data_IF_448574432992
#
_entry.id   IF_448574432992
#
_cell.length_a   1.000
_cell.length_b   1.000
_cell.length_c   1.000
_cell.angle_alpha   90.00
_cell.angle_beta   90.00
_cell.angle_gamma   90.00
#
_symmetry.space_group_name_H-M   'P 1'
#
loop_
_entity.id
_entity.type
_entity.pdbx_description
1 polymer ?
#
# COMPACT_ATOMS: atom_id res chain seq x y z
N UNK A 1 5.54 19.57 4.07
CA UNK A 1 6.71 19.53 3.49
C UNK A 1 8.08 20.69 3.49
N UNK A 2 9.04 20.17 3.74
CA UNK A 2 10.33 20.82 4.32
C UNK A 2 10.88 21.47 3.26
N UNK A 3 11.54 23.01 2.96
CA UNK A 3 12.19 23.03 1.89
C UNK A 3 11.55 22.32 0.64
N UNK A 4 10.78 22.50 0.01
CA UNK A 4 10.03 21.38 -1.68
C UNK A 4 10.12 20.28 -0.89
N UNK A 5 10.97 19.79 0.07
CA UNK A 5 10.68 17.99 0.15
C UNK A 5 9.12 17.75 1.15
N UNK A 6 8.86 16.79 0.62
CA UNK A 6 7.79 15.89 1.23
C UNK A 6 8.80 15.09 2.47
N UNK A 7 8.34 15.48 3.53
CA UNK A 7 8.69 14.57 4.92
C UNK A 7 7.49 13.87 5.50
N UNK A 8 6.43 13.95 5.06
CA UNK A 8 5.57 13.23 6.01
C UNK A 8 4.39 13.39 4.81
N UNK A 9 3.19 12.30 4.97
CA UNK A 9 2.21 12.61 4.35
C UNK A 9 0.64 12.02 5.35
N UNK A 10 0.13 12.69 5.07
CA UNK A 10 -1.44 12.45 5.72
C UNK A 10 -2.70 11.82 4.74
N UNK A 11 -2.90 10.85 5.37
CA UNK A 11 -4.00 10.05 4.75
C UNK A 11 -5.27 9.98 5.43
N UNK A 12 -6.54 10.35 4.82
CA UNK A 12 -7.66 10.37 5.54
C UNK A 12 -8.60 9.22 4.84
N UNK A 13 -8.60 7.94 5.43
CA UNK A 13 -9.36 6.85 4.52
C UNK A 13 -10.97 7.00 5.03
N UNK A 14 -11.68 7.43 4.27
CA UNK A 14 -12.65 7.39 3.88
C UNK A 14 -13.68 5.72 3.70
N UNK A 15 -12.49 5.16 2.83
CA UNK A 15 -13.09 4.09 1.77
C UNK A 15 -12.33 3.04 1.70
N UNK A 16 -11.94 1.95 2.24
CA UNK A 16 -11.12 0.65 1.83
C UNK A 16 -11.96 -0.55 0.81
N UNK A 17 -11.23 -0.98 -0.08
CA UNK A 17 -11.88 -1.98 -1.40
C UNK A 17 -13.13 -1.46 -0.98
N UNK A 18 -14.01 -0.41 -1.85
CA UNK A 18 -14.96 0.49 -2.04
C UNK A 18 -16.30 0.01 -0.76
N UNK A 19 -15.78 -0.33 0.14
CA UNK A 19 -16.64 -0.06 1.95
C UNK A 19 -15.82 1.22 2.14
N UNK A 20 -17.06 2.15 2.70
CA UNK A 20 -17.12 3.16 3.88
C UNK A 20 -16.47 2.59 5.08
N UNK A 21 -15.48 3.57 6.03
CA UNK A 21 -14.91 2.99 7.13
C UNK A 21 -15.62 4.13 7.84
N UNK A 22 -16.54 2.80 9.07
CA UNK A 22 -17.02 3.73 9.77
C UNK A 22 -15.96 3.02 12.03
N UNK A 23 -15.37 3.87 12.22
CA UNK A 23 -14.89 5.02 11.80
C UNK A 23 -13.94 5.16 10.88
N UNK A 24 -13.66 6.65 10.23
CA UNK A 24 -13.19 7.17 9.32
C UNK A 24 -11.16 7.51 10.28
N UNK A 25 -10.71 6.54 9.56
CA UNK A 25 -9.21 5.98 9.59
C UNK A 25 -8.39 7.07 8.89
N UNK A 26 -7.44 7.39 9.82
CA UNK A 26 -6.69 8.86 9.54
C UNK A 26 -4.77 8.16 10.06
N UNK A 27 -4.03 8.55 9.18
CA UNK A 27 -2.64 8.05 8.91
C UNK A 27 -1.90 9.22 8.82
N UNK A 28 -0.78 8.90 9.24
CA UNK A 28 0.48 10.52 9.06
C UNK A 28 2.09 9.43 8.91
N UNK A 29 2.38 9.17 8.14
CA UNK A 29 3.55 8.23 7.27
C UNK A 29 4.80 9.82 7.91
N UNK A 30 5.65 9.16 8.24
CA UNK A 30 6.83 9.76 8.29
C UNK A 30 7.96 9.27 7.64
N UNK A 31 8.67 10.34 6.57
CA UNK A 31 9.77 9.44 5.56
C UNK A 31 11.05 9.48 6.19
N UNK A 32 11.39 8.77 7.78
CA UNK A 32 12.59 9.36 7.93
C UNK A 32 14.21 9.42 7.51
N UNK A 33 14.23 8.78 6.40
CA UNK A 33 15.43 9.15 5.55
C UNK A 33 15.60 10.64 4.91
N UNK A 34 14.36 10.93 4.72
CA UNK A 34 13.96 12.15 4.12
C UNK A 34 14.41 13.39 5.40
N UNK A 35 13.08 13.00 6.70
CA UNK A 35 13.79 13.47 7.88
C UNK A 35 15.80 13.79 8.38
N UNK A 36 16.04 12.35 8.37
CA UNK A 36 17.55 12.22 8.53
C UNK A 36 18.19 13.09 7.83
N UNK A 37 18.20 13.03 6.33
CA UNK A 37 18.95 13.86 5.25
C UNK A 37 19.13 15.48 5.47
N UNK A 38 17.74 15.78 6.27
CA UNK A 38 17.51 17.20 6.32
C UNK A 38 18.50 17.76 7.62
N UNK A 39 18.06 16.62 8.78
CA UNK A 39 18.76 16.81 9.91
C UNK A 39 20.12 16.68 9.70
N UNK A 40 20.90 15.94 8.99
CA UNK A 40 22.17 16.15 8.64
C UNK A 40 22.93 16.44 7.57
N UNK A 41 21.83 17.58 6.96
CA UNK A 41 22.20 18.23 5.99
C UNK A 41 22.87 17.48 4.83
N UNK A 42 22.75 16.78 4.61
CA UNK A 42 23.11 15.44 3.66
C UNK A 42 22.23 15.49 2.17
N UNK A 43 23.19 15.46 1.25
CA UNK A 43 22.65 15.87 0.00
C UNK A 43 21.74 14.29 -0.90
N UNK A 44 22.21 13.64 -0.24
CA UNK A 44 21.94 12.12 -0.76
C UNK A 44 21.34 11.31 0.63
N UNK A 45 20.19 10.48 0.08
CA UNK A 45 19.71 9.04 1.46
C UNK A 45 21.15 8.62 1.50
N UNK A 46 22.08 8.14 0.38
CA UNK A 46 23.24 6.97 0.40
C UNK A 46 24.42 7.60 1.28
N UNK A 47 24.22 8.94 2.34
CA UNK A 47 25.20 9.80 3.13
C UNK A 47 25.40 9.41 4.21
N UNK A 48 23.57 9.36 4.55
CA UNK A 48 23.26 9.05 6.03
C UNK A 48 24.05 8.01 6.07
N UNK A 49 23.70 7.92 7.78
CA UNK A 49 24.57 6.91 8.72
C UNK A 49 22.83 5.82 8.88
N UNK A 50 23.73 4.75 8.50
CA UNK A 50 22.82 3.91 9.27
C UNK A 50 22.87 3.60 10.97
N UNK A 51 24.33 3.04 11.17
CA UNK A 51 24.49 2.96 12.50
C UNK A 51 25.79 3.38 12.27
N UNK A 52 26.70 3.95 13.35
CA UNK A 52 28.18 3.96 13.65
C UNK A 52 28.73 3.37 12.73
N UNK A 53 30.08 4.10 11.98
CA UNK A 53 30.21 3.62 10.82
C UNK A 53 30.25 2.57 9.68
N UNK A 54 28.94 2.61 9.32
CA UNK A 54 27.90 1.87 8.22
C UNK A 54 26.83 2.73 7.85
N UNK A 55 27.20 3.55 6.40
CA UNK A 55 26.20 4.23 5.47
C UNK A 55 25.27 3.62 5.18
N UNK A 56 23.91 4.13 5.16
CA UNK A 56 22.55 3.61 4.34
C UNK A 56 23.07 3.32 3.11
N UNK A 57 23.89 3.48 2.09
CA UNK A 57 24.51 3.50 0.82
C UNK A 57 25.11 1.97 1.03
N UNK A 58 26.03 1.45 1.89
CA UNK A 58 26.26 0.39 2.22
C UNK A 58 25.53 -0.69 2.01
N UNK A 59 24.29 -0.75 2.78
CA UNK A 59 23.32 -1.47 3.16
C UNK A 59 21.89 -1.69 2.23
N UNK A 60 21.95 -0.79 1.67
CA UNK A 60 20.74 -0.09 0.78
C UNK A 60 21.16 0.23 -1.05
N UNK A 61 21.80 0.81 -1.38
CA UNK A 61 22.59 0.90 -2.77
C UNK A 61 22.43 0.24 -3.66
N UNK A 62 23.01 -1.38 -3.67
CA UNK A 62 22.73 -2.23 -4.47
C UNK A 62 21.09 -2.91 -4.68
N UNK A 63 20.67 -3.13 -3.43
CA UNK A 63 19.26 -3.64 -3.62
C UNK A 63 18.50 -2.92 -4.91
N UNK A 64 18.71 -1.38 -4.16
CA UNK A 64 17.45 -0.26 -5.64
C UNK A 64 18.59 -0.54 -6.73
N UNK A 65 19.97 -0.88 -6.78
CA UNK A 65 20.50 -0.66 -8.17
C UNK A 65 19.79 -2.10 -8.49
N UNK A 66 19.88 -3.02 -8.43
CA UNK A 66 19.22 -4.30 -8.64
C UNK A 66 17.91 -4.35 -8.93
N UNK A 67 17.03 -4.31 -8.35
CA UNK A 67 15.88 -4.10 -8.10
C UNK A 67 15.07 -3.32 -9.44
N UNK A 68 15.83 -1.78 -9.50
CA UNK A 68 15.20 -1.02 -10.90
C UNK A 68 16.10 -1.56 -12.01
N UNK A 69 16.69 -1.95 -11.87
CA UNK A 69 17.63 -2.84 -13.15
C UNK A 69 16.20 -3.88 -13.75
N UNK A 70 15.69 -4.99 -12.76
CA UNK A 70 15.05 -5.59 -13.07
C UNK A 70 13.63 -4.93 -13.37
N UNK A 71 12.77 -3.98 -12.71
CA UNK A 71 11.93 -3.13 -12.95
C UNK A 71 12.15 -2.72 -14.11
N UNK A 72 12.82 -2.03 -14.60
CA UNK A 72 12.81 -1.50 -15.64
C UNK A 72 13.40 -1.55 -17.01
N UNK A 73 14.62 -2.67 -16.83
CA UNK A 73 15.00 -3.02 -18.01
C UNK A 73 14.99 -4.49 -18.23
N UNK A 74 15.24 -5.62 -17.55
CA UNK A 74 15.16 -7.07 -17.53
C UNK A 74 14.12 -8.07 -17.54
N UNK A 75 12.90 -7.35 -16.72
CA UNK A 75 12.04 -8.05 -15.91
C UNK A 75 11.33 -9.00 -17.47
N UNK A 76 11.28 -10.15 -17.53
CA UNK A 76 10.27 -10.71 -18.80
C UNK A 76 8.99 -10.67 -18.75
N UNK A 77 7.98 -9.88 -19.89
CA UNK A 77 7.38 -9.40 -20.33
C UNK A 77 5.92 -10.35 -20.54
N UNK A 78 6.68 -11.12 -21.22
CA UNK A 78 5.51 -12.53 -21.11
C UNK A 78 5.41 -13.38 -19.56
N UNK A 79 6.41 -13.55 -19.03
CA UNK A 79 6.28 -14.28 -17.89
C UNK A 79 5.37 -13.12 -16.83
N UNK A 80 5.45 -11.86 -16.81
CA UNK A 80 4.71 -11.07 -15.81
C UNK A 80 3.34 -11.04 -16.30
N UNK A 81 2.87 -10.95 -17.74
CA UNK A 81 1.58 -11.26 -18.14
C UNK A 81 1.43 -12.82 -17.68
N UNK A 82 1.67 -13.61 -17.63
CA UNK A 82 1.61 -15.05 -17.35
C UNK A 82 1.18 -14.98 -16.16
N UNK A 83 1.75 -14.81 -15.56
CA UNK A 83 1.91 -14.78 -13.67
C UNK A 83 0.53 -14.03 -13.38
N UNK A 84 0.32 -12.51 -14.20
CA UNK A 84 -1.28 -11.65 -13.45
C UNK A 84 -1.91 -12.41 -14.02
N UNK A 85 -2.22 -13.16 -14.84
CA UNK A 85 -3.40 -13.79 -15.78
C UNK A 85 -3.63 -15.11 -14.88
N UNK A 86 -2.30 -15.63 -13.75
CA UNK A 86 -2.42 -17.16 -13.37
C UNK A 86 -3.09 -16.50 -11.81
N UNK A 87 -2.39 -15.59 -11.51
CA UNK A 87 -2.84 -15.17 -10.07
C UNK A 87 -4.44 -14.72 -10.02
N UNK A 88 -4.59 -13.95 -10.79
CA UNK A 88 -6.47 -13.39 -11.08
C UNK A 88 -7.12 -14.67 -10.96
N UNK A 89 -6.59 -15.59 -11.47
CA UNK A 89 -7.41 -16.99 -12.01
C UNK A 89 -7.89 -17.72 -10.45
N UNK A 90 -6.17 -17.38 -9.71
CA UNK A 90 -6.45 -18.20 -8.64
C UNK A 90 -6.85 -17.36 -7.31
N UNK A 91 -6.79 -15.94 -7.60
CA UNK A 91 -7.92 -15.22 -6.63
C UNK A 91 -9.38 -15.58 -6.38
N UNK A 92 -9.82 -15.57 -8.10
CA UNK A 92 -10.76 -16.26 -8.39
C UNK A 92 -11.61 -17.48 -7.53
N UNK A 93 -10.77 -18.09 -7.68
CA UNK A 93 -11.05 -19.83 -7.35
C UNK A 93 -10.61 -19.79 -5.37
N UNK A 94 -10.31 -18.96 -4.99
CA UNK A 94 -9.62 -18.70 -3.22
C UNK A 94 -11.05 -18.16 -3.05
N UNK A 95 -11.06 -17.24 -3.36
CA UNK A 95 -13.01 -16.33 -3.32
C UNK A 95 -14.08 -17.32 -2.93
N UNK A 96 -14.34 -17.68 -3.89
CA UNK A 96 -15.19 -18.86 -4.69
C UNK A 96 -15.22 -20.25 -2.96
N UNK A 97 -13.96 -20.35 -3.14
CA UNK A 97 -14.12 -21.45 -1.98
C UNK A 97 -13.79 -20.87 -0.40
N UNK A 98 -14.06 -19.74 -0.14
CA UNK A 98 -14.29 -18.64 0.94
C UNK A 98 -12.90 -18.69 1.31
N UNK A 99 -11.88 -19.13 0.67
CA UNK A 99 -10.07 -18.19 1.29
C UNK A 99 -9.98 -16.90 1.11
N UNK A 100 -10.16 -16.03 1.89
CA UNK A 100 -9.74 -14.51 1.65
C UNK A 100 -8.36 -14.00 1.70
N UNK A 101 -8.09 -14.68 2.65
CA UNK A 101 -6.33 -14.66 2.79
C UNK A 101 -5.84 -14.92 1.58
N UNK A 102 -5.59 -16.07 1.04
CA UNK A 102 -5.07 -16.03 -0.20
C UNK A 102 -5.11 -15.52 -1.19
N UNK A 103 -6.79 -15.43 -1.70
CA UNK A 103 -6.93 -14.88 -2.42
C UNK A 103 -6.48 -13.10 -2.40
N UNK A 104 -6.43 -12.41 -1.53
CA UNK A 104 -5.48 -11.15 -1.74
C UNK A 104 -4.36 -11.44 -1.19
N UNK A 105 -3.36 -12.18 -1.21
CA UNK A 105 -2.19 -12.25 -1.32
C UNK A 105 -2.08 -12.56 -3.32
N UNK A 106 -2.39 -12.96 -3.65
CA UNK A 106 -2.59 -13.58 -5.15
C UNK A 106 -3.56 -11.84 -5.82
N UNK A 107 -4.13 -11.21 -5.03
CA UNK A 107 -4.19 -9.68 -5.66
C UNK A 107 -3.36 -8.70 -5.64
N UNK A 108 -2.48 -8.78 -4.01
CA UNK A 108 -1.30 -8.66 -4.38
C UNK A 108 -0.18 -8.75 -5.21
N UNK A 109 0.40 -10.04 -5.79
CA UNK A 109 0.93 -10.33 -6.75
C UNK A 109 0.32 -10.12 -8.35
N UNK A 110 -1.32 -9.76 -8.16
CA UNK A 110 -1.65 -9.14 -9.74
C UNK A 110 -1.01 -7.78 -9.23
N UNK A 111 -0.87 -6.85 -8.35
CA UNK A 111 -0.60 -5.53 -8.10
C UNK A 111 0.61 -5.10 -8.50
N UNK A 112 1.20 -6.43 -7.96
CA UNK A 112 3.34 -6.20 -8.12
C UNK A 112 3.17 -6.31 -9.89
N UNK A 113 2.73 -7.54 -10.41
CA UNK A 113 2.73 -7.74 -11.78
C UNK A 113 2.25 -6.43 -12.79
N UNK A 114 1.64 -5.80 -12.36
CA UNK A 114 1.15 -5.09 -12.93
C UNK A 114 1.78 -3.69 -13.18
N UNK A 115 2.24 -3.48 -12.08
CA UNK A 115 3.46 -2.64 -11.80
C UNK A 115 4.58 -2.96 -12.50
N UNK A 116 5.49 -3.81 -12.64
CA UNK A 116 6.32 -4.20 -13.40
C UNK A 116 6.37 -4.10 -15.09
N UNK A 117 4.86 -4.75 -15.54
CA UNK A 117 4.85 -4.62 -16.82
C UNK A 117 4.80 -2.93 -17.02
N UNK A 118 3.78 -2.37 -16.20
CA UNK A 118 3.72 -0.89 -16.09
C UNK A 118 5.42 0.02 -16.31
N UNK A 119 6.48 -0.30 -15.65
CA UNK A 119 7.49 0.10 -15.38
C UNK A 119 8.23 -0.03 -16.98
N UNK A 120 8.06 -1.52 -17.15
CA UNK A 120 8.86 -1.89 -18.66
C UNK A 120 8.28 -1.36 -19.56
N UNK A 121 7.24 -0.16 -19.79
CA UNK A 121 6.68 0.09 -20.58
C UNK A 121 6.18 -0.80 -21.45
N UNK A 122 5.45 -1.86 -20.93
CA UNK A 122 4.56 -2.94 -21.91
C UNK A 122 3.52 -2.67 -21.80
N UNK A 123 2.87 -1.91 -21.36
CA UNK A 123 1.68 -1.73 -21.30
C UNK A 123 0.85 -0.14 -21.92
N UNK A 124 0.19 -0.38 -22.91
CA UNK A 124 -0.46 0.47 -23.16
C UNK A 124 -1.27 1.66 -22.36
N UNK A 125 -1.91 2.73 -22.95
CA UNK A 125 -2.72 3.64 -22.10
C UNK A 125 -4.01 2.27 -21.51
N UNK A 126 -4.40 2.47 -22.80
CA UNK A 126 -5.98 1.45 -22.74
C UNK A 126 -5.85 0.08 -22.03
N UNK A 127 -4.67 -0.26 -22.12
CA UNK A 127 -4.32 -1.65 -21.57
C UNK A 127 -4.20 -1.54 -19.63
N UNK A 128 -3.55 -0.53 -19.65
CA UNK A 128 -3.28 0.07 -18.06
C UNK A 128 -4.50 0.01 -17.45
N UNK A 129 -5.72 1.16 -17.91
CA UNK A 129 -6.91 1.03 -17.29
C UNK A 129 -7.64 -0.27 -17.23
N UNK A 130 -7.47 -1.00 -18.17
CA UNK A 130 -7.96 -2.45 -17.80
C UNK A 130 -7.30 -3.40 -17.28
N UNK A 131 -6.15 -3.37 -16.86
CA UNK A 131 -5.80 -4.16 -15.85
C UNK A 131 -5.75 -3.60 -14.51
N UNK A 132 -5.56 -1.96 -14.60
CA UNK A 132 -5.73 -1.36 -13.12
C UNK A 132 -7.28 -1.63 -12.70
N UNK A 133 -8.19 -1.95 -13.43
CA UNK A 133 -9.54 -2.00 -13.07
C UNK A 133 -9.55 -3.94 -12.66
N UNK A 134 -8.73 -4.47 -13.22
CA UNK A 134 -9.16 -6.12 -12.71
C UNK A 134 -8.72 -6.28 -11.57
N UNK A 135 -7.39 -5.83 -11.12
CA UNK A 135 -6.61 -5.38 -9.75
C UNK A 135 -7.58 -4.68 -8.52
N UNK A 136 -8.15 -4.20 -9.10
CA UNK A 136 -9.37 -3.53 -8.23
C UNK A 136 -10.25 -4.14 -7.65
N UNK A 137 -11.22 -4.98 -8.99
CA UNK A 137 -12.11 -5.78 -8.73
C UNK A 137 -11.77 -6.90 -7.67
N UNK A 138 -10.49 -7.16 -8.03
CA UNK A 138 -10.05 -8.51 -7.00
C UNK A 138 -9.62 -7.88 -5.79
N UNK A 139 -9.33 -6.55 -5.23
CA UNK A 139 -9.29 -5.99 -4.07
C UNK A 139 -10.76 -5.97 -3.04
N UNK A 140 -11.76 -5.54 -4.05
CA UNK A 140 -12.97 -5.39 -3.72
C UNK A 140 -13.37 -6.94 -3.51
N UNK A 141 -13.67 -7.69 -3.98
CA UNK A 141 -13.91 -8.92 -3.89
C UNK A 141 -13.15 -9.46 -2.77
N UNK A 142 -12.16 -9.21 -2.45
CA UNK A 142 -11.54 -9.42 -0.86
C UNK A 142 -11.35 -9.31 0.12
N UNK A 143 -12.34 -7.56 -0.18
CA UNK A 143 -12.46 -6.87 1.04
C UNK A 143 -13.74 -7.15 1.29
N UNK A 144 -15.04 -7.74 0.48
CA UNK A 144 -16.20 -7.69 0.94
C UNK A 144 -16.35 -9.60 1.66
N UNK A 145 -15.66 -10.17 0.71
CA UNK A 145 -15.66 -11.28 1.56
C UNK A 145 -14.95 -11.52 2.94
N UNK A 146 -13.89 -10.63 2.95
CA UNK A 146 -13.03 -10.53 4.48
C UNK A 146 -14.38 -10.06 5.63
N UNK A 147 -15.23 -8.88 5.33
CA UNK A 147 -16.11 -8.41 5.78
C UNK A 147 -17.30 -9.75 6.39
N UNK A 148 -17.50 -10.38 5.03
CA UNK A 148 -18.64 -11.14 5.44
C UNK A 148 -18.74 -12.47 6.05
N UNK A 149 -16.97 -13.08 6.09
CA UNK A 149 -16.53 -13.65 7.17
C UNK A 149 -16.23 -12.96 8.64
N UNK A 150 -15.68 -11.95 8.92
CA UNK A 150 -15.96 -11.44 10.16
C UNK A 150 -17.24 -11.24 10.71
N UNK A 151 -18.40 -11.09 9.96
CA UNK A 151 -20.04 -11.14 10.60
C UNK A 151 -20.11 -12.86 10.68
N UNK A 152 -20.09 -13.57 9.63
CA UNK A 152 -20.35 -15.17 10.51
C UNK A 152 -19.88 -14.91 11.18
N UNK A 153 -18.93 -14.81 11.88
CA UNK A 153 -17.79 -14.89 13.09
C UNK A 153 -18.06 -14.01 14.19
N UNK A 154 -19.40 -13.13 14.20
CA UNK A 154 -19.66 -12.50 14.95
C UNK A 154 -18.90 -11.20 15.44
N UNK A 155 -18.02 -11.03 13.98
CA UNK A 155 -16.72 -10.01 14.62
C UNK A 155 -16.44 -9.73 16.14
N UNK A 156 -15.22 -10.73 16.43
CA UNK A 156 -14.93 -11.35 17.54
C UNK A 156 -13.60 -10.61 18.50
N UNK A 157 -13.24 -9.36 17.30
CA UNK A 157 -12.70 -8.21 18.10
C UNK A 157 -12.98 -7.46 18.47
N UNK A 158 -14.59 -7.34 18.21
CA UNK A 158 -15.73 -6.38 18.54
C UNK A 158 -15.97 -6.79 20.08
N UNK A 159 -16.16 -8.31 20.39
CA UNK A 159 -16.51 -9.26 21.76
C UNK A 159 -15.21 -8.69 22.80
N UNK A 160 -16.34 -7.94 23.78
CA UNK A 160 -15.80 -7.77 25.13
C UNK A 160 -14.81 -6.38 25.04
N UNK A 161 -15.08 -5.47 24.27
CA UNK A 161 -15.08 -3.83 24.16
C UNK A 161 -16.36 -3.53 24.76
N UNK A 162 -16.25 -3.70 26.18
CA UNK A 162 -17.35 -3.11 26.93
C UNK A 162 -16.93 -1.89 27.41
N UNK A 163 -16.20 -0.61 26.47
CA UNK A 163 -15.82 0.08 26.74
C UNK A 163 -16.68 1.32 25.49
N UNK A 164 -17.87 1.85 25.93
CA UNK A 164 -18.78 3.07 25.52
C UNK A 164 -17.50 3.67 24.42
N UNK A 165 -18.16 3.64 23.05
CA UNK A 165 -17.45 4.94 21.77
C UNK A 165 -17.40 6.19 22.67
N UNK A 166 -16.05 5.76 23.30
CA UNK A 166 -15.97 7.28 23.87
C UNK A 166 -15.79 8.19 22.87
N UNK A 167 -16.42 9.59 23.03
CA UNK A 167 -16.66 10.80 22.13
C UNK A 167 -16.55 10.73 21.04
N UNK A 168 -17.97 11.42 20.33
CA UNK A 168 -17.88 12.05 19.91
C UNK A 168 -17.19 13.43 20.25
N UNK A 169 -15.86 13.53 19.39
CA UNK A 169 -15.42 14.18 19.54
C UNK A 169 -15.81 15.47 18.12
N UNK A 170 -17.01 15.85 18.55
CA UNK A 170 -17.24 17.90 17.73
C UNK A 170 -15.88 18.45 17.66
N UNK A 171 -15.53 17.96 16.17
CA UNK A 171 -14.52 18.95 15.43
C UNK A 171 -14.69 20.74 15.72
N UNK A 172 -15.43 21.31 16.53
CA UNK A 172 -15.88 22.83 16.98
C UNK A 172 -14.68 23.29 17.19
N UNK A 173 -13.72 22.57 17.87
CA UNK A 173 -12.86 23.42 19.01
C UNK A 173 -11.16 23.18 18.55
N UNK A 174 -10.92 23.14 17.25
CA UNK A 174 -9.26 23.58 16.53
C UNK A 174 -9.10 24.88 15.77
N UNK A 175 -10.29 25.41 15.37
CA UNK A 175 -10.25 26.96 14.76
C UNK A 175 -9.89 28.11 15.25
N UNK A 176 -9.47 28.37 16.40
CA UNK A 176 -9.57 29.62 17.14
C UNK A 176 -7.92 29.74 17.87
N UNK A 177 -6.98 29.15 17.56
CA UNK A 177 -6.00 28.85 18.28
C UNK A 177 -4.80 29.29 17.12
N UNK A 178 -4.82 30.09 15.98
CA UNK A 178 -3.80 30.74 15.19
C UNK A 178 -4.44 32.27 14.65
N UNK A 179 -4.00 33.04 16.15
CA UNK A 179 -3.75 34.27 15.78
C UNK A 179 -2.35 34.82 16.19
#
# INVERSE_FOLDING_TARGET
>A
MLDGMEITQFTYFQQAGGLELKPISAEITYGLERLTMFLSLSQSIYEIDWVEGIGYGQVRKQEEYELSRYYFEVADVAFLQSQFDGYEREAGRCLEAGLVLPAYECALKCSHSFNVLDARGAVSVTERVGLMKRVRDLAVGCARAYVESREKQGFPLLQGRTGEPTGETTVTEVADAAH
#
